data_IF_690145963237
#
_entry.id   IF_690145963237
#
_cell.length_a   1.000
_cell.length_b   1.000
_cell.length_c   1.000
_cell.angle_alpha   90.00
_cell.angle_beta   90.00
_cell.angle_gamma   90.00
#
_symmetry.space_group_name_H-M   'P 1'
#
loop_
_entity.id
_entity.type
_entity.pdbx_description
1 polymer ?
#
# COMPACT_ATOMS: atom_id res chain seq x y z
N UNK A 1 13.38 -6.03 -14.72
CA UNK A 1 12.42 -6.05 -15.75
C UNK A 1 10.78 -5.69 -15.55
N UNK A 2 10.27 -5.04 -16.35
CA UNK A 2 8.89 -4.87 -15.51
C UNK A 2 8.20 -6.38 -16.16
N UNK A 3 6.98 -6.77 -14.97
CA UNK A 3 5.90 -7.86 -15.21
C UNK A 3 5.09 -7.34 -15.99
N UNK A 4 4.74 -8.00 -16.87
CA UNK A 4 3.77 -8.44 -17.84
C UNK A 4 2.73 -9.28 -17.93
N UNK A 5 1.74 -9.49 -17.09
CA UNK A 5 0.83 -10.07 -17.19
C UNK A 5 -0.31 -10.14 -18.00
N UNK A 6 -1.02 -10.93 -18.54
CA UNK A 6 -2.06 -11.04 -19.61
C UNK A 6 -3.54 -11.89 -18.84
N UNK A 7 -4.37 -10.46 -18.85
CA UNK A 7 -5.68 -10.86 -18.13
C UNK A 7 -6.87 -10.76 -19.07
N UNK A 8 -7.05 -11.92 -20.26
CA UNK A 8 -8.06 -11.97 -20.72
C UNK A 8 -7.54 -10.40 -22.14
N UNK A 9 -8.52 -9.55 -22.21
CA UNK A 9 -7.96 -8.66 -23.36
C UNK A 9 -7.10 -7.37 -22.58
N UNK A 10 -6.92 -7.45 -21.24
CA UNK A 10 -6.03 -6.38 -20.97
C UNK A 10 -4.58 -6.47 -20.24
N UNK A 11 -4.07 -5.88 -20.43
CA UNK A 11 -2.37 -5.81 -19.97
C UNK A 11 -2.07 -4.97 -18.41
N UNK A 12 -1.85 -6.35 -17.86
CA UNK A 12 -1.36 -5.70 -16.25
C UNK A 12 0.56 -5.87 -16.55
N UNK A 13 0.55 -4.80 -16.30
CA UNK A 13 2.27 -4.26 -15.99
C UNK A 13 2.47 -3.57 -14.41
N UNK A 14 3.59 -4.01 -14.17
CA UNK A 14 4.05 -3.56 -13.00
C UNK A 14 5.22 -3.06 -12.82
N UNK A 15 6.01 -1.63 -12.70
CA UNK A 15 7.31 -1.51 -12.24
C UNK A 15 7.79 -1.00 -11.13
N UNK A 16 9.18 -0.94 -10.96
CA UNK A 16 9.76 -0.52 -9.80
C UNK A 16 9.76 0.83 -10.68
N UNK A 17 8.47 2.19 -9.21
CA UNK A 17 8.92 3.22 -9.91
C UNK A 17 10.07 3.86 -9.70
N UNK A 18 10.82 4.60 -10.71
CA UNK A 18 12.25 5.14 -10.64
C UNK A 18 12.51 6.61 -11.39
N UNK A 19 11.80 7.12 -11.91
CA UNK A 19 11.97 8.50 -11.88
C UNK A 19 11.12 9.50 -11.65
N UNK A 20 10.99 10.93 -11.72
CA UNK A 20 10.81 11.87 -11.24
C UNK A 20 9.12 11.79 -12.33
N UNK A 21 9.08 11.42 -13.21
CA UNK A 21 7.76 11.37 -13.63
C UNK A 21 6.84 10.42 -13.07
N UNK A 22 7.28 9.60 -12.29
CA UNK A 22 5.90 8.62 -11.51
C UNK A 22 5.62 9.58 -10.57
N UNK A 23 5.77 10.89 -9.76
CA UNK A 23 5.93 10.76 -8.92
C UNK A 23 4.54 11.77 -8.80
N UNK A 24 3.78 12.08 -10.16
CA UNK A 24 2.70 13.08 -10.02
C UNK A 24 1.64 11.73 -10.40
N UNK A 25 1.80 10.97 -10.75
CA UNK A 25 0.66 9.11 -10.84
C UNK A 25 1.14 8.92 -9.36
N UNK A 26 1.74 8.65 -8.81
CA UNK A 26 1.97 8.22 -7.34
C UNK A 26 1.22 9.30 -6.14
N UNK A 27 1.70 10.43 -6.57
CA UNK A 27 0.89 11.19 -5.78
C UNK A 27 -0.66 11.28 -5.75
N UNK A 28 -1.36 11.47 -6.88
CA UNK A 28 -2.22 11.09 -7.20
C UNK A 28 -3.15 10.01 -6.48
N UNK A 29 -2.35 8.96 -6.59
CA UNK A 29 -2.86 7.24 -6.22
C UNK A 29 -2.95 7.51 -4.52
N UNK A 30 -2.05 7.86 -4.16
CA UNK A 30 -1.93 8.62 -2.72
C UNK A 30 -3.19 8.80 -2.05
N UNK A 31 -3.12 10.15 -3.05
CA UNK A 31 -4.59 11.05 -2.70
C UNK A 31 -6.16 10.29 -2.48
N UNK A 32 -6.35 9.59 -3.66
CA UNK A 32 -7.15 8.61 -3.52
C UNK A 32 -7.22 7.41 -2.85
N UNK A 33 -6.25 6.73 -2.61
CA UNK A 33 -5.67 5.77 -1.04
C UNK A 33 -6.35 6.68 0.20
N UNK A 34 -5.35 7.27 0.72
CA UNK A 34 -6.01 8.34 1.74
C UNK A 34 -7.45 8.38 1.71
N UNK A 35 -7.93 9.19 0.77
CA UNK A 35 -9.46 9.28 1.01
C UNK A 35 -10.00 7.97 1.03
N UNK A 36 -10.05 6.95 0.67
CA UNK A 36 -10.85 5.52 0.70
C UNK A 36 -10.52 4.95 1.66
N UNK A 37 -9.39 5.43 2.76
CA UNK A 37 -8.87 4.76 4.29
C UNK A 37 -9.87 5.94 5.52
N UNK A 38 -9.95 6.89 5.22
CA UNK A 38 -10.85 7.77 5.90
C UNK A 38 -11.79 8.15 6.15
N UNK A 39 -12.59 7.03 5.25
CA UNK A 39 -14.14 7.06 4.96
C UNK A 39 -14.34 5.18 5.80
N UNK A 40 -13.43 4.66 6.08
CA UNK A 40 -13.46 3.03 7.11
C UNK A 40 -13.29 3.89 8.61
N UNK A 41 -13.91 2.62 8.84
CA UNK A 41 -13.95 2.51 10.70
C UNK A 41 -12.49 2.50 11.02
N UNK A 42 -12.13 3.57 12.11
CA UNK A 42 -10.63 3.56 12.64
C UNK A 42 -9.46 3.89 11.18
N UNK A 43 -10.20 4.46 10.23
CA UNK A 43 -8.93 4.93 8.85
C UNK A 43 -8.50 6.52 9.64
N UNK A 44 -9.04 7.70 10.44
CA UNK A 44 -8.56 8.26 10.53
C UNK A 44 -7.77 8.40 11.51
N UNK A 45 -7.73 7.62 12.23
CA UNK A 45 -6.67 7.36 13.02
C UNK A 45 -5.65 6.46 12.71
N UNK A 46 -5.57 5.33 11.56
CA UNK A 46 -4.97 4.87 11.28
C UNK A 46 -4.13 5.71 10.68
N UNK A 47 -4.34 7.12 9.90
CA UNK A 47 -3.59 7.70 8.73
C UNK A 47 -3.13 8.57 9.84
N UNK A 48 -3.51 9.40 10.76
CA UNK A 48 -3.23 10.03 11.97
C UNK A 48 -1.48 9.17 12.58
N UNK A 49 -1.76 7.96 12.50
CA UNK A 49 -0.36 7.14 13.40
C UNK A 49 0.76 6.72 12.28
N UNK A 50 -0.24 5.91 11.24
CA UNK A 50 0.83 5.35 10.42
C UNK A 50 1.41 6.35 8.91
N UNK A 51 0.48 7.26 8.62
CA UNK A 51 0.72 8.07 7.28
C UNK A 51 0.34 9.48 7.54
N UNK A 52 0.80 10.57 9.05
CA UNK A 52 0.25 11.57 9.18
C UNK A 52 0.13 12.81 8.12
N UNK A 53 1.44 12.70 7.03
CA UNK A 53 1.22 13.71 6.14
C UNK A 53 1.43 12.83 4.70
N UNK A 54 0.94 13.20 3.97
CA UNK A 54 0.55 12.71 2.35
C UNK A 54 2.48 12.87 1.53
N UNK A 55 2.91 11.95 1.09
CA UNK A 55 4.38 12.08 0.43
C UNK A 55 3.96 12.90 -0.83
N UNK A 56 2.93 13.15 -1.10
CA UNK A 56 2.70 14.27 -2.45
C UNK A 56 3.92 14.07 -3.62
N UNK A 57 4.11 14.83 -4.33
CA UNK A 57 5.06 14.97 -5.24
C UNK A 57 6.57 14.69 -5.37
N UNK A 58 6.93 15.48 -4.28
CA UNK A 58 7.87 16.25 -3.36
C UNK A 58 8.47 14.84 -2.40
N UNK A 59 7.76 14.10 -1.48
CA UNK A 59 7.74 13.13 -1.18
C UNK A 59 8.09 11.74 -1.70
N UNK A 60 7.61 11.48 -2.64
CA UNK A 60 7.59 10.35 -3.60
C UNK A 60 8.75 10.69 -4.28
N UNK A 61 9.29 12.09 -4.68
CA UNK A 61 10.62 12.26 -5.11
C UNK A 61 11.62 11.76 -4.38
N UNK A 62 11.86 12.44 -3.26
CA UNK A 62 12.85 11.90 -2.17
C UNK A 62 12.66 10.91 -2.04
N UNK A 63 11.93 9.79 -1.98
CA UNK A 63 11.95 8.68 -1.36
C UNK A 63 12.60 6.98 -2.87
N UNK A 64 12.33 7.55 -4.04
CA UNK A 64 12.99 7.50 -5.27
C UNK A 64 14.52 7.74 -5.54
N UNK A 65 15.04 8.66 -4.96
CA UNK A 65 16.30 9.17 -5.07
C UNK A 65 16.94 9.01 -4.19
N UNK A 66 16.54 7.76 -3.43
CA UNK A 66 17.75 6.80 -2.89
C UNK A 66 17.31 6.13 -1.16
N UNK A 67 15.99 6.06 -0.78
CA UNK A 67 15.37 5.49 0.05
C UNK A 67 15.84 4.21 0.40
N UNK A 68 15.75 3.28 1.33
CA UNK A 68 15.51 2.28 2.17
C UNK A 68 13.89 1.65 1.28
N UNK A 69 13.52 2.54 1.17
CA UNK A 69 11.49 2.23 0.71
C UNK A 69 11.61 1.37 -0.56
N UNK A 70 10.97 0.96 -1.15
CA UNK A 70 10.86 0.51 -2.38
C UNK A 70 8.76 0.82 -2.98
N UNK A 71 8.73 1.47 -4.26
CA UNK A 71 7.76 1.70 -4.64
C UNK A 71 7.45 1.28 -6.09
N UNK A 72 5.92 0.85 -6.22
CA UNK A 72 6.22 -0.10 -7.49
C UNK A 72 4.85 0.34 -8.05
N UNK A 73 5.00 1.04 -9.04
CA UNK A 73 3.88 1.31 -9.72
C UNK A 73 3.01 0.22 -11.05
N UNK A 74 1.88 0.36 -10.52
CA UNK A 74 0.47 -0.56 -11.12
C UNK A 74 0.06 0.25 -12.58
N UNK A 75 0.11 -0.55 -13.59
CA UNK A 75 -0.59 -0.26 -14.69
C UNK A 75 -1.07 -1.05 -15.38
N UNK A 76 -2.66 -0.34 -15.86
CA UNK A 76 -3.62 -1.69 -16.89
C UNK A 76 -3.33 -0.73 -18.59
N UNK A 77 -3.26 -1.40 -19.41
CA UNK A 77 -3.01 -0.92 -20.29
C UNK A 77 -2.66 0.34 -20.77
N UNK A 78 -1.20 0.23 -20.01
CA UNK A 78 -0.50 1.79 -19.97
C UNK A 78 -0.86 2.87 -18.58
N UNK A 79 -2.47 2.57 -18.62
CA UNK A 79 -3.06 3.77 -17.59
C UNK A 79 -2.28 3.55 -15.94
N UNK A 80 -1.37 4.43 -15.08
CA UNK A 80 -0.89 4.32 -13.85
C UNK A 80 -2.44 4.15 -12.83
N UNK A 81 -2.66 3.26 -11.83
CA UNK A 81 -4.18 2.72 -11.51
C UNK A 81 -3.96 2.01 -10.33
N UNK A 82 -2.67 1.61 -9.89
CA UNK A 82 -2.04 1.00 -8.52
C UNK A 82 -0.73 1.35 -7.74
N UNK A 83 -0.81 1.08 -6.78
CA UNK A 83 1.06 1.36 -6.26
C UNK A 83 0.79 0.26 -5.77
N UNK A 84 2.20 -0.12 -4.68
CA UNK A 84 2.95 -0.68 -3.35
C UNK A 84 3.54 0.48 -2.87
N UNK A 85 4.03 0.38 -1.71
CA UNK A 85 5.34 1.26 -1.22
C UNK A 85 5.35 0.09 0.22
N UNK A 86 6.62 -0.43 0.04
CA UNK A 86 7.02 -1.30 1.42
C UNK A 86 8.66 -0.82 1.63
N UNK A 87 9.20 -1.14 2.78
CA UNK A 87 10.19 -0.70 3.38
C UNK A 87 10.77 -2.34 4.36
N UNK A 88 12.00 -1.59 4.39
CA UNK A 88 12.39 -2.65 5.74
C UNK A 88 12.54 -2.34 6.98
N UNK A 89 11.96 -3.28 8.18
CA UNK A 89 12.12 -3.26 9.17
C UNK A 89 13.28 -3.97 9.45
N UNK A 90 13.93 -3.70 10.71
CA UNK A 90 15.43 -4.28 11.35
C UNK A 90 14.26 -4.94 12.33
N UNK A 91 15.09 -5.76 13.20
CA UNK A 91 14.21 -6.93 13.89
C UNK A 91 15.46 -6.85 15.02
N UNK A 92 14.70 -6.62 16.55
CA UNK A 92 15.83 -6.69 17.66
C UNK A 92 16.65 -7.98 17.78
N UNK A 93 16.21 -9.09 17.24
CA UNK A 93 16.84 -10.48 16.70
C UNK A 93 17.85 -10.24 15.36
N UNK A 94 18.03 -9.63 15.30
CA UNK A 94 19.10 -9.08 13.48
C UNK A 94 18.29 -9.82 12.48
N UNK A 95 16.79 -10.14 12.44
CA UNK A 95 15.87 -10.45 11.55
C UNK A 95 15.65 -9.22 10.63
N UNK A 96 14.91 -9.56 9.32
CA UNK A 96 14.89 -8.24 9.01
C UNK A 96 12.76 -8.18 8.42
N UNK A 97 11.98 -7.29 8.62
CA UNK A 97 10.65 -7.13 7.65
C UNK A 97 11.10 -6.71 6.52
N UNK A 98 9.73 -7.17 5.42
CA UNK A 98 9.36 -6.14 4.66
C UNK A 98 7.96 -5.51 5.09
N UNK A 99 8.10 -4.45 5.59
CA UNK A 99 6.31 -3.04 6.06
C UNK A 99 5.97 -3.21 4.92
N UNK A 100 4.79 -3.35 4.48
CA UNK A 100 3.92 -2.68 3.12
C UNK A 100 3.31 -1.89 4.15
N UNK A 101 3.82 -0.54 3.73
CA UNK A 101 3.22 0.84 4.28
C UNK A 101 1.90 1.35 3.75
N UNK A 102 1.76 0.70 2.12
CA UNK A 102 0.56 0.92 1.39
C UNK A 102 0.10 0.27 0.36
N UNK A 103 -0.85 -0.49 0.02
CA UNK A 103 -1.12 -1.06 -1.31
C UNK A 103 -2.36 -1.20 -1.66
N UNK A 104 -2.47 -0.12 -3.44
CA UNK A 104 -3.69 0.67 -3.16
C UNK A 104 -3.71 0.32 -4.60
N UNK A 105 -4.86 0.20 -5.20
CA UNK A 105 -5.54 -0.14 -6.85
C UNK A 105 -7.16 0.56 -7.15
N UNK A 106 -6.92 1.62 -7.38
CA UNK A 106 -8.40 2.76 -7.92
C UNK A 106 -9.75 1.38 -8.19
N UNK A 107 -10.58 2.01 -8.16
CA UNK A 107 -11.84 0.99 -7.60
C UNK A 107 -12.08 0.20 -8.71
N UNK A 108 -11.66 1.04 -10.32
CA UNK A 108 -12.42 0.28 -11.75
C UNK A 108 -11.18 -0.11 -12.20
N UNK A 109 -9.77 -0.71 -11.52
CA UNK A 109 -8.76 -1.59 -11.39
C UNK A 109 -9.00 -2.35 -10.66
N UNK A 110 -9.99 -2.56 -9.67
CA UNK A 110 -9.67 -4.29 -9.02
C UNK A 110 -10.83 -5.16 -9.75
N UNK A 111 -9.64 -6.52 -9.40
CA UNK A 111 -10.75 -7.35 -9.66
C UNK A 111 -10.17 -8.09 -11.01
N UNK A 112 -8.80 -6.91 -11.96
CA UNK A 112 -8.27 -7.55 -13.00
C UNK A 112 -6.98 -7.97 -12.54
N UNK A 113 -6.81 -8.03 -11.44
CA UNK A 113 -5.05 -8.68 -11.10
C UNK A 113 -4.04 -7.85 -11.20
N UNK A 114 -4.32 -6.44 -10.96
CA UNK A 114 -3.06 -5.72 -10.23
C UNK A 114 -2.66 -5.22 -8.89
N UNK A 115 -3.66 -5.55 -8.31
CA UNK A 115 -3.36 -5.52 -6.54
C UNK A 115 -2.46 -6.96 -6.17
N UNK A 116 -2.58 -8.41 -7.52
CA UNK A 116 -2.04 -9.35 -6.84
C UNK A 116 -0.80 -9.20 -7.67
N UNK A 117 -0.47 -8.62 -8.77
CA UNK A 117 0.80 -8.54 -9.50
C UNK A 117 1.64 -7.40 -8.49
N UNK A 118 1.39 -6.20 -7.70
CA UNK A 118 1.45 -5.36 -6.90
C UNK A 118 2.27 -6.20 -5.89
N UNK A 119 1.81 -7.29 -5.16
CA UNK A 119 2.24 -7.88 -4.19
C UNK A 119 2.83 -8.80 -4.28
N UNK A 120 2.61 -9.43 -5.73
CA UNK A 120 4.19 -10.39 -6.09
C UNK A 120 5.27 -9.83 -6.12
N UNK A 121 5.26 -8.78 -6.72
CA UNK A 121 6.53 -8.06 -6.98
C UNK A 121 7.28 -7.79 -5.58
N UNK A 122 6.09 -7.03 -4.61
CA UNK A 122 6.82 -6.80 -3.16
C UNK A 122 7.07 -8.12 -2.05
N UNK A 123 6.68 -9.22 -2.47
CA UNK A 123 7.19 -10.60 -2.04
C UNK A 123 8.25 -11.07 -2.78
N UNK A 124 8.67 -10.68 -3.74
CA UNK A 124 9.69 -10.92 -4.55
C UNK A 124 10.84 -10.24 -3.88
N UNK A 125 10.65 -9.06 -3.31
CA UNK A 125 11.64 -8.02 -3.54
C UNK A 125 12.00 -8.65 -2.22
N UNK A 126 10.85 -8.89 -1.34
CA UNK A 126 11.02 -9.44 0.76
C UNK A 126 11.87 -10.48 0.30
N UNK A 127 11.97 -11.62 -0.42
CA UNK A 127 12.73 -12.44 -0.43
C UNK A 127 14.39 -13.01 -1.09
N UNK A 128 14.26 -11.34 -1.92
CA UNK A 128 15.77 -10.93 -2.30
C UNK A 128 16.40 -10.07 -1.55
N UNK A 129 15.90 -9.98 -0.72
CA UNK A 129 16.41 -9.24 0.84
C UNK A 129 16.67 -10.01 2.09
N UNK A 130 15.89 -11.12 1.73
CA UNK A 130 16.34 -12.27 3.27
C UNK A 130 15.32 -11.91 4.35
N UNK A 131 14.12 -11.36 4.02
CA UNK A 131 13.54 -10.84 5.15
C UNK A 131 12.50 -11.79 5.39
N UNK A 132 12.11 -11.97 6.84
CA UNK A 132 11.99 -13.25 7.77
C UNK A 132 10.31 -13.32 7.54
N UNK A 133 9.40 -12.00 7.01
CA UNK A 133 8.54 -11.84 6.44
C UNK A 133 7.78 -10.50 5.76
N UNK A 134 6.66 -10.56 5.78
CA UNK A 134 6.20 -9.37 5.27
C UNK A 134 4.58 -9.31 5.99
N UNK A 135 4.74 -8.00 6.80
CA UNK A 135 3.79 -7.50 7.32
C UNK A 135 3.02 -5.95 6.42
N UNK A 136 1.48 -6.06 6.75
CA UNK A 136 0.89 -5.12 6.47
C UNK A 136 -0.19 -4.95 7.40
N UNK A 137 -0.68 -3.34 7.11
CA UNK A 137 -2.19 -3.11 7.96
C UNK A 137 -3.43 -3.66 7.16
N UNK A 138 -4.32 -3.64 7.52
CA UNK A 138 -5.69 -3.85 7.72
C UNK A 138 -6.67 -3.22 8.23
N UNK A 139 -7.65 -2.52 8.34
CA UNK A 139 -8.85 -1.99 9.05
C UNK A 139 -9.88 -2.96 9.54
N UNK A 140 -10.53 -2.67 10.96
CA UNK A 140 -11.17 -3.52 11.29
C UNK A 140 -12.08 -3.96 10.33
N UNK A 141 -12.82 -5.02 10.06
CA UNK A 141 -14.42 -5.07 9.31
C UNK A 141 -13.90 -5.32 7.63
N UNK A 142 -12.24 -4.85 7.38
CA UNK A 142 -11.94 -4.40 5.77
C UNK A 142 -12.29 -6.01 5.36
N UNK A 143 -13.35 -7.02 5.11
CA UNK A 143 -13.05 -8.23 4.43
C UNK A 143 -12.32 -8.17 3.35
N UNK A 144 -12.41 -7.09 2.19
CA UNK A 144 -11.55 -7.34 1.53
C UNK A 144 -10.59 -7.25 1.29
N UNK A 145 -9.66 -6.29 1.76
CA UNK A 145 -8.26 -6.07 2.60
C UNK A 145 -7.81 -7.45 2.83
N UNK A 146 -8.59 -7.85 4.03
CA UNK A 146 -8.34 -8.86 4.90
C UNK A 146 -8.17 -10.55 3.76
N UNK A 147 -9.10 -10.54 3.16
CA UNK A 147 -9.40 -11.65 2.42
C UNK A 147 -8.06 -11.47 1.28
N UNK A 148 -8.09 -10.98 0.47
CA UNK A 148 -6.62 -10.23 0.22
C UNK A 148 -5.23 -10.58 0.62
N UNK A 149 -5.05 -10.11 1.38
CA UNK A 149 -4.07 -10.81 2.36
C UNK A 149 -3.80 -12.21 2.79
N UNK A 150 -4.81 -13.23 3.24
CA UNK A 150 -5.30 -14.32 3.48
C UNK A 150 -4.70 -15.31 2.09
N UNK A 151 -4.93 -14.54 1.16
CA UNK A 151 -4.47 -15.58 -0.09
C UNK A 151 -2.91 -15.52 -0.19
N UNK A 152 -2.60 -14.90 0.27
CA UNK A 152 -1.08 -14.89 0.10
C UNK A 152 -0.47 -15.22 1.46
N UNK A 153 -1.20 -16.00 2.12
CA UNK A 153 -0.89 -16.97 3.29
C UNK A 153 -0.66 -15.52 4.75
N UNK A 154 -0.80 -14.67 4.77
CA UNK A 154 -0.70 -13.77 5.54
C UNK A 154 -1.84 -13.93 6.81
N UNK A 155 -1.28 -14.13 8.04
CA UNK A 155 -1.90 -14.14 9.19
C UNK A 155 -1.65 -12.63 10.19
N UNK A 156 -3.35 -12.53 10.86
CA UNK A 156 -3.02 -11.82 11.56
C UNK A 156 -2.76 -11.99 12.58
N UNK A 157 -1.48 -11.45 13.18
CA UNK A 157 -0.81 -11.47 14.30
C UNK A 157 -0.79 -10.81 15.54
N UNK A 158 -1.36 -9.42 15.19
CA UNK A 158 -1.68 -8.09 16.46
C UNK A 158 -2.91 -7.68 16.13
N UNK A 159 -3.87 -7.35 17.35
CA UNK A 159 -5.08 -6.53 17.21
C UNK A 159 -4.86 -5.59 18.52
N UNK A 160 -5.32 -3.96 17.25
CA UNK A 160 -5.34 -3.29 17.85
C UNK A 160 -6.72 -2.71 18.83
N UNK A 161 -6.42 -2.25 20.04
CA UNK A 161 -7.46 -1.35 20.00
C UNK A 161 -8.14 -0.13 20.64
N UNK A 162 -8.61 0.72 20.22
CA UNK A 162 -8.96 1.68 20.42
C UNK A 162 -10.86 2.24 21.58
N UNK A 163 -10.53 2.97 22.40
CA UNK A 163 -10.80 3.88 23.06
C UNK A 163 -11.19 5.32 23.29
N UNK A 164 -11.84 6.16 22.41
CA UNK A 164 -11.82 7.70 22.64
C UNK A 164 -11.86 8.14 24.66
N UNK A 165 -11.06 8.83 24.92
CA UNK A 165 -11.13 9.38 26.38
C UNK A 165 -11.94 10.13 27.01
N UNK A 166 -12.20 11.04 25.65
CA UNK A 166 -13.39 12.06 25.85
C UNK A 166 -14.27 11.66 24.58
N UNK A 167 -15.66 11.94 24.40
CA UNK A 167 -16.49 11.56 23.54
C UNK A 167 -15.80 12.71 22.08
N UNK A 168 -15.96 11.99 20.55
CA UNK A 168 -15.51 13.18 20.00
C UNK A 168 -16.93 14.14 20.17
N UNK A 169 -16.37 15.76 19.76
CA UNK A 169 -17.47 17.16 19.81
C UNK A 169 -18.31 16.52 19.43
N UNK A 170 -19.85 16.63 19.89
CA UNK A 170 -20.99 16.65 18.90
C UNK A 170 -21.31 17.07 17.78
N UNK A 171 -20.82 16.85 16.39
CA UNK A 171 -20.91 17.53 15.22
C UNK A 171 -22.49 17.85 15.01
N UNK A 172 -22.51 19.27 14.55
CA UNK A 172 -23.19 19.82 14.41
C UNK A 172 -23.87 19.39 12.76
N UNK A 173 -24.79 18.49 12.49
CA UNK A 173 -25.23 18.87 11.37
C UNK A 173 -25.29 20.22 10.13
N UNK A 174 -24.80 19.98 8.95
CA UNK A 174 -24.87 20.68 7.81
C UNK A 174 -24.95 19.68 7.00
#
# INVERSE_FOLDING_TARGET
>A
MPVTEQVGPLRVTVTVAAAAGDCGALAALEDAARREVANQRGGAMLLAIHWPEALGHAGFGRLLDGGAARVWLGAVDGAPLGFALARPLALADGRSLAVVDALYVLPEARGVGLGEALMDEVLAWAADAGAAGVDALALPGDRVTKNFFERYGMTARALQVHRAVEPPPAGGET
#
